data_IF_272973029915
#
_entry.id   IF_272973029915
#
_cell.length_a   1.000
_cell.length_b   1.000
_cell.length_c   1.000
_cell.angle_alpha   90.00
_cell.angle_beta   90.00
_cell.angle_gamma   90.00
#
_symmetry.space_group_name_H-M   'P 1'
#
loop_
_entity.id
_entity.type
_entity.pdbx_description
1 polymer ?
#
# COMPACT_ATOMS: atom_id res chain seq x y z
N UNK A 1 56.89 17.69 31.91
CA UNK A 1 56.52 18.49 30.81
C UNK A 1 56.93 18.53 29.53
N UNK A 2 56.27 18.00 28.76
CA UNK A 2 56.52 17.88 26.90
C UNK A 2 55.64 17.40 26.34
N UNK A 3 54.78 17.96 25.17
CA UNK A 3 53.53 17.83 25.17
C UNK A 3 53.71 16.65 23.93
N UNK A 4 52.90 15.35 23.98
CA UNK A 4 52.60 14.49 23.05
C UNK A 4 51.67 15.44 21.70
N UNK A 5 52.54 14.97 20.63
CA UNK A 5 52.54 15.60 19.49
C UNK A 5 51.71 14.90 18.50
N UNK A 6 50.09 15.45 19.04
CA UNK A 6 48.54 14.56 18.81
C UNK A 6 48.71 14.90 16.94
N UNK A 7 49.48 14.44 15.87
CA UNK A 7 49.49 14.29 14.41
C UNK A 7 47.94 13.96 14.39
N UNK A 8 46.98 15.23 14.37
CA UNK A 8 45.70 15.32 13.38
C UNK A 8 46.01 14.57 12.46
N UNK A 9 45.73 13.76 11.36
CA UNK A 9 46.09 13.19 10.18
C UNK A 9 44.84 14.27 9.48
N UNK A 10 45.68 15.22 8.58
CA UNK A 10 44.36 16.38 8.18
C UNK A 10 44.37 15.76 6.55
N UNK A 11 43.46 15.61 6.50
CA UNK A 11 43.13 14.71 5.22
C UNK A 11 42.92 15.68 4.23
N UNK A 12 43.33 15.80 3.21
CA UNK A 12 43.30 17.00 2.04
C UNK A 12 42.41 17.09 1.59
N UNK A 13 41.82 16.23 1.55
CA UNK A 13 40.16 15.98 0.81
C UNK A 13 39.11 16.88 1.70
N UNK A 14 39.60 17.26 2.74
CA UNK A 14 38.53 18.22 3.58
C UNK A 14 38.91 19.63 3.23
N UNK A 15 39.17 20.03 2.08
CA UNK A 15 39.52 21.74 2.10
C UNK A 15 38.48 22.44 1.00
N UNK A 16 38.90 23.51 1.31
CA UNK A 16 37.89 24.74 0.65
C UNK A 16 38.13 24.58 -1.10
N UNK A 17 39.61 24.49 -0.76
CA UNK A 17 40.54 24.49 -2.46
C UNK A 17 39.84 22.94 -2.62
N UNK A 18 40.22 22.23 -2.06
CA UNK A 18 39.73 20.46 -2.82
C UNK A 18 37.80 20.66 -3.50
N UNK A 19 37.39 21.25 -2.40
CA UNK A 19 35.80 21.76 -2.65
C UNK A 19 35.45 22.33 -3.90
N UNK A 20 36.22 23.78 -4.05
CA UNK A 20 36.30 24.20 -5.18
C UNK A 20 37.00 24.08 -6.43
N UNK A 21 37.75 23.09 -6.61
CA UNK A 21 38.37 22.38 -7.80
C UNK A 21 37.47 21.00 -8.03
N UNK A 22 36.50 20.69 -7.15
CA UNK A 22 35.67 19.28 -7.70
C UNK A 22 34.45 20.11 -8.18
N UNK A 23 33.96 21.33 -7.93
CA UNK A 23 32.88 21.65 -8.86
C UNK A 23 33.55 22.98 -9.97
N UNK A 24 34.91 22.86 -10.36
CA UNK A 24 35.25 23.82 -11.54
C UNK A 24 35.00 23.37 -12.47
N UNK A 25 34.21 21.73 -13.12
CA UNK A 25 33.83 21.40 -14.09
C UNK A 25 32.69 22.32 -14.45
N UNK A 26 32.20 22.67 -15.81
CA UNK A 26 30.80 22.95 -16.14
C UNK A 26 29.78 21.70 -15.86
N UNK A 27 28.95 22.26 -15.07
CA UNK A 27 27.38 21.35 -15.30
C UNK A 27 26.57 21.78 -16.26
N UNK A 28 26.64 21.05 -17.56
CA UNK A 28 25.65 21.10 -18.31
C UNK A 28 24.06 20.56 -18.05
N UNK A 29 23.39 21.51 -18.41
CA UNK A 29 21.99 21.04 -18.20
C UNK A 29 21.61 20.25 -19.08
N UNK A 30 20.68 19.40 -18.36
CA UNK A 30 20.47 17.98 -19.57
C UNK A 30 19.59 18.73 -20.36
N UNK A 31 20.09 18.11 -21.78
CA UNK A 31 19.18 18.76 -23.08
C UNK A 31 17.13 18.67 -22.79
N UNK A 32 16.64 18.21 -22.40
CA UNK A 32 15.63 17.93 -21.80
C UNK A 32 15.17 17.65 -20.37
N UNK A 33 15.48 18.28 -19.98
CA UNK A 33 14.28 18.81 -18.68
C UNK A 33 12.88 19.32 -18.75
N UNK A 34 13.02 20.46 -19.22
CA UNK A 34 12.10 21.29 -19.86
C UNK A 34 10.98 20.57 -21.45
N UNK A 35 11.80 19.83 -22.09
CA UNK A 35 10.68 19.34 -23.29
C UNK A 35 9.81 18.57 -21.87
N UNK A 36 8.44 19.01 -22.20
CA UNK A 36 7.48 19.01 -21.97
C UNK A 36 7.02 16.78 -22.34
N UNK A 37 6.90 16.26 -21.67
CA UNK A 37 6.70 14.70 -21.99
C UNK A 37 5.68 14.70 -22.53
N UNK A 38 4.77 15.19 -22.62
CA UNK A 38 3.43 16.09 -23.36
C UNK A 38 3.31 15.76 -24.69
N UNK A 39 4.90 15.73 -25.42
CA UNK A 39 4.50 15.19 -27.09
C UNK A 39 4.89 14.16 -27.26
N UNK A 40 5.48 13.52 -26.47
CA UNK A 40 5.64 11.88 -26.49
C UNK A 40 5.02 10.81 -25.97
N UNK A 41 4.03 11.42 -24.94
CA UNK A 41 2.65 10.99 -24.35
C UNK A 41 1.39 10.89 -24.94
N UNK A 42 1.06 12.37 -25.55
CA UNK A 42 0.04 12.90 -26.52
C UNK A 42 -0.86 11.05 -26.94
N UNK A 43 -0.58 10.20 -27.13
CA UNK A 43 -0.81 8.98 -27.94
C UNK A 43 -0.34 7.51 -26.66
N UNK A 44 0.44 7.73 -25.63
CA UNK A 44 0.47 6.51 -24.58
C UNK A 44 -0.59 6.29 -23.41
N UNK A 45 -1.82 6.02 -23.79
CA UNK A 45 -2.24 5.64 -22.97
C UNK A 45 -2.34 4.13 -22.15
N UNK A 46 -1.17 4.56 -21.40
CA UNK A 46 -1.37 3.16 -20.10
C UNK A 46 -2.41 2.74 -19.47
N UNK A 47 -3.11 1.48 -20.32
CA UNK A 47 -4.49 1.09 -19.82
C UNK A 47 -3.63 0.13 -18.10
N UNK A 48 -4.85 0.07 -17.28
CA UNK A 48 -4.23 -0.64 -16.33
C UNK A 48 -4.69 -1.89 -16.43
N UNK A 49 -3.55 -2.78 -15.74
CA UNK A 49 -3.33 -3.93 -16.13
C UNK A 49 -5.10 -4.44 -16.44
N UNK A 50 -5.41 -5.46 -16.77
CA UNK A 50 -6.29 -6.36 -17.26
C UNK A 50 -6.70 -7.44 -16.09
N UNK A 51 -6.19 -7.01 -14.83
CA UNK A 51 -6.87 -8.10 -13.25
C UNK A 51 -8.25 -8.09 -13.45
N UNK A 52 -8.41 -9.76 -13.55
CA UNK A 52 -9.53 -10.33 -12.30
C UNK A 52 -9.24 -9.89 -11.28
N UNK A 53 -10.73 -9.18 -10.70
CA UNK A 53 -11.00 -9.43 -9.60
C UNK A 53 -10.97 -10.55 -8.82
N UNK A 54 -9.49 -11.32 -8.24
CA UNK A 54 -9.91 -11.91 -7.29
C UNK A 54 -11.13 -12.27 -6.68
N UNK A 55 -11.84 -13.53 -6.81
CA UNK A 55 -12.99 -13.65 -6.32
C UNK A 55 -13.29 -13.53 -4.94
N UNK A 56 -14.33 -12.74 -4.74
CA UNK A 56 -14.41 -12.28 -3.04
C UNK A 56 -14.84 -13.45 -2.46
N UNK A 57 -13.92 -13.23 -1.13
CA UNK A 57 -14.05 -14.71 -0.36
C UNK A 57 -15.32 -14.90 -0.02
N UNK A 58 -15.67 -16.33 -0.45
CA UNK A 58 -17.18 -16.46 -0.08
C UNK A 58 -17.47 -16.40 1.61
N UNK A 59 -18.94 -15.99 1.52
CA UNK A 59 -19.18 -15.79 3.17
C UNK A 59 -19.42 -16.80 3.67
N UNK A 60 -18.11 -17.80 4.53
CA UNK A 60 -18.31 -19.16 4.36
C UNK A 60 -19.18 -19.19 5.78
N UNK A 61 -19.95 -19.66 6.31
CA UNK A 61 -20.90 -19.97 7.67
C UNK A 61 -19.39 -19.77 8.98
N UNK A 62 -19.42 -19.51 9.73
CA UNK A 62 -18.54 -19.64 10.80
C UNK A 62 -18.81 -21.14 11.49
N UNK A 63 -17.15 -21.60 11.61
CA UNK A 63 -17.02 -22.91 12.15
C UNK A 63 -17.53 -22.29 14.04
N UNK A 64 -18.32 -23.33 14.60
CA UNK A 64 -18.51 -23.10 15.90
C UNK A 64 -18.01 -23.78 16.40
N UNK A 65 -17.23 -23.37 17.72
CA UNK A 65 -16.24 -23.85 18.81
C UNK A 65 -17.10 -24.97 19.28
N UNK A 66 -16.42 -25.89 19.82
CA UNK A 66 -16.92 -27.48 21.13
C UNK A 66 -18.24 -26.45 21.96
N UNK A 67 -18.98 -27.17 21.98
CA UNK A 67 -20.08 -26.80 22.98
C UNK A 67 -20.91 -25.24 22.63
N UNK A 68 -20.63 -24.73 21.24
CA UNK A 68 -21.43 -23.74 20.95
C UNK A 68 -22.66 -23.80 19.96
N UNK A 69 -23.68 -23.62 20.47
CA UNK A 69 -24.75 -23.89 20.01
C UNK A 69 -25.59 -22.80 19.58
N UNK A 70 -25.92 -23.31 17.86
CA UNK A 70 -26.67 -21.84 17.37
C UNK A 70 -27.94 -22.00 18.23
N UNK A 71 -28.02 -20.36 18.42
CA UNK A 71 -29.44 -20.24 18.50
C UNK A 71 -30.54 -20.38 17.56
N UNK A 72 -31.84 -20.90 18.46
CA UNK A 72 -33.50 -21.02 17.48
C UNK A 72 -33.32 -19.78 16.96
N UNK A 73 -33.86 -19.99 15.61
CA UNK A 73 -34.60 -19.55 14.88
C UNK A 73 -36.00 -18.82 15.35
N UNK A 74 -36.69 -17.69 15.89
CA UNK A 74 -38.02 -17.36 15.83
C UNK A 74 -38.34 -16.44 14.78
N UNK A 75 -39.92 -17.49 14.10
CA UNK A 75 -39.91 -17.05 12.90
C UNK A 75 -40.57 -15.42 13.42
N UNK A 76 -40.71 -14.27 12.67
CA UNK A 76 -41.05 -13.09 12.57
C UNK A 76 -42.50 -12.88 12.42
N UNK A 77 -42.98 -13.79 11.91
CA UNK A 77 -44.90 -14.18 11.66
C UNK A 77 -45.40 -14.65 12.97
N UNK A 78 -45.43 -15.81 12.84
CA UNK A 78 -46.26 -17.11 13.66
C UNK A 78 -44.89 -17.17 15.05
N UNK A 79 -44.33 -16.28 15.56
CA UNK A 79 -43.31 -16.07 17.12
C UNK A 79 -42.97 -17.48 17.35
N UNK A 80 -43.22 -18.52 16.58
CA UNK A 80 -42.82 -19.46 17.30
C UNK A 80 -41.20 -19.94 16.61
N UNK A 81 -40.65 -20.74 17.58
CA UNK A 81 -39.03 -21.18 17.59
C UNK A 81 -39.14 -22.35 16.26
N UNK A 82 -38.46 -22.12 15.06
CA UNK A 82 -38.42 -23.40 14.53
C UNK A 82 -37.25 -23.03 13.30
N UNK A 83 -37.09 -24.23 12.05
CA UNK A 83 -36.33 -23.71 10.94
C UNK A 83 -36.89 -22.64 9.73
N UNK A 84 -38.00 -22.26 10.11
CA UNK A 84 -38.38 -21.45 8.83
C UNK A 84 -38.67 -20.11 9.66
N UNK A 85 -38.47 -19.29 8.61
CA UNK A 85 -38.29 -17.37 8.54
C UNK A 85 -39.65 -17.15 8.31
N UNK A 86 -39.67 -15.91 8.63
CA UNK A 86 -41.15 -15.00 7.68
C UNK A 86 -41.40 -15.22 6.46
N UNK A 87 -40.28 -15.46 5.52
CA UNK A 87 -40.80 -15.95 4.45
C UNK A 87 -41.34 -17.03 3.66
N UNK A 88 -40.69 -18.39 4.11
CA UNK A 88 -41.13 -19.60 4.34
C UNK A 88 -41.99 -19.65 5.22
N UNK A 89 -42.71 -19.19 6.27
CA UNK A 89 -44.03 -19.35 6.82
C UNK A 89 -45.56 -19.75 6.58
N UNK A 90 -45.82 -20.89 6.84
CA UNK A 90 -47.09 -21.59 6.04
C UNK A 90 -48.23 -20.88 7.10
N UNK A 91 -48.30 -19.92 8.01
CA UNK A 91 -49.20 -19.50 8.69
C UNK A 91 -49.56 -18.65 7.98
N UNK A 92 -50.89 -18.21 8.03
CA UNK A 92 -51.83 -17.05 7.29
C UNK A 92 -51.09 -15.88 8.15
N UNK A 93 -51.23 -14.25 7.75
CA UNK A 93 -51.15 -12.94 7.94
C UNK A 93 -52.01 -12.94 9.03
#
# INVERSE_FOLDING_TARGET
MEFGQNTVQFNNYFTVEYCKSSYSFSIEPIPDIHQTLLDIMKDFVIKPPMARKQPRRLKVKRIKSNGEESRPMKCGRCKKLGHHNKNTCSTPF
#
